data_IF_731064728275
#
_entry.id   IF_731064728275
#
_cell.length_a   1.000
_cell.length_b   1.000
_cell.length_c   1.000
_cell.angle_alpha   90.00
_cell.angle_beta   90.00
_cell.angle_gamma   90.00
#
_symmetry.space_group_name_H-M   'P 1'
#
loop_
_entity.id
_entity.type
_entity.pdbx_description
1 polymer ?
#
# COMPACT_ATOMS: atom_id res chain seq x y z
N UNK A 1 19.26 15.36 -57.32
CA UNK A 1 20.98 16.20 -57.76
C UNK A 1 20.92 16.90 -56.65
N UNK A 2 22.20 16.50 -56.04
CA UNK A 2 23.49 16.45 -54.99
C UNK A 2 23.24 16.07 -54.09
N UNK A 3 23.54 15.00 -53.86
CA UNK A 3 24.74 14.25 -52.86
C UNK A 3 25.42 15.37 -52.35
N UNK A 4 25.76 15.36 -51.34
CA UNK A 4 27.04 15.36 -50.63
C UNK A 4 27.42 14.79 -49.41
N UNK A 5 28.27 13.52 -49.41
CA UNK A 5 28.56 12.96 -47.79
C UNK A 5 29.60 14.15 -47.53
N UNK A 6 29.71 13.88 -46.12
CA UNK A 6 30.96 14.14 -45.49
C UNK A 6 30.93 13.16 -44.17
N UNK A 7 31.52 12.47 -44.40
CA UNK A 7 32.39 11.66 -43.53
C UNK A 7 33.76 12.39 -42.66
N UNK A 8 33.29 12.68 -41.30
CA UNK A 8 34.78 12.96 -40.56
C UNK A 8 34.28 13.53 -39.57
N UNK A 9 34.91 12.00 -38.53
CA UNK A 9 35.37 12.12 -37.06
C UNK A 9 34.89 13.11 -36.00
N UNK A 10 34.25 12.49 -34.73
CA UNK A 10 33.92 13.08 -33.83
C UNK A 10 33.14 12.38 -32.99
N UNK A 11 32.68 10.96 -32.08
CA UNK A 11 32.59 10.41 -31.43
C UNK A 11 32.00 11.47 -30.55
N UNK A 12 30.85 12.67 -30.30
CA UNK A 12 30.18 13.03 -29.51
C UNK A 12 29.50 11.88 -28.67
N UNK A 13 29.45 11.42 -28.25
CA UNK A 13 28.55 10.44 -27.54
C UNK A 13 27.25 11.53 -26.59
N UNK A 14 26.47 11.84 -27.48
CA UNK A 14 25.22 12.92 -27.07
C UNK A 14 24.66 11.85 -25.92
N UNK A 15 25.07 11.80 -25.05
CA UNK A 15 24.62 11.52 -23.47
C UNK A 15 23.24 12.02 -23.70
N UNK A 16 22.02 11.36 -24.54
CA UNK A 16 21.03 11.56 -24.41
C UNK A 16 20.28 11.37 -23.22
N UNK A 17 20.94 12.63 -22.45
CA UNK A 17 20.06 12.70 -20.91
C UNK A 17 18.88 13.14 -21.51
N UNK A 18 17.59 12.19 -21.62
CA UNK A 18 16.07 11.92 -21.50
C UNK A 18 16.29 12.95 -20.05
N UNK A 19 15.24 13.78 -20.19
CA UNK A 19 14.99 14.32 -19.04
C UNK A 19 14.08 13.36 -18.57
N UNK A 20 14.77 13.10 -17.44
CA UNK A 20 13.80 12.44 -16.52
C UNK A 20 12.92 12.93 -16.06
N UNK A 21 11.89 12.75 -16.83
CA UNK A 21 10.22 13.57 -15.92
C UNK A 21 9.94 12.95 -14.76
N UNK A 22 10.03 13.39 -13.92
CA UNK A 22 9.94 13.54 -12.98
C UNK A 22 8.19 13.14 -12.88
N UNK A 23 7.71 12.25 -13.30
CA UNK A 23 6.59 12.15 -12.88
C UNK A 23 5.48 12.16 -11.91
N UNK A 24 5.52 13.60 -11.41
CA UNK A 24 4.47 13.58 -10.09
C UNK A 24 3.07 12.73 -10.26
N UNK A 25 2.54 12.11 -9.43
CA UNK A 25 1.98 11.18 -9.42
C UNK A 25 1.10 11.55 -8.25
N UNK A 26 -0.33 11.45 -8.29
CA UNK A 26 -1.22 11.95 -7.31
C UNK A 26 -1.62 10.44 -7.07
N UNK A 27 -2.46 10.67 -5.69
CA UNK A 27 -3.23 9.42 -5.37
C UNK A 27 -4.42 10.13 -4.63
N UNK A 28 -5.76 9.61 -4.85
CA UNK A 28 -6.90 9.80 -4.00
C UNK A 28 -7.05 8.68 -3.02
N UNK A 29 -7.35 9.62 -1.42
CA UNK A 29 -7.25 8.74 -0.68
C UNK A 29 -8.84 8.94 0.03
N UNK A 30 -9.70 7.51 0.26
CA UNK A 30 -10.81 7.89 0.91
C UNK A 30 -10.20 7.24 2.45
N UNK A 31 -10.68 7.96 3.74
CA UNK A 31 -10.31 7.99 4.99
C UNK A 31 -11.18 7.29 5.81
N UNK A 32 -11.61 6.38 6.71
CA UNK A 32 -12.16 5.77 7.19
C UNK A 32 -13.08 6.94 8.39
N UNK A 33 -13.56 7.94 7.46
CA UNK A 33 -14.52 9.28 8.49
C UNK A 33 -15.90 8.90 7.78
N UNK A 34 -16.53 9.77 8.16
CA UNK A 34 -18.39 10.16 7.78
C UNK A 34 -18.26 11.20 6.81
N UNK A 35 -17.65 10.65 5.72
CA UNK A 35 -17.68 11.96 4.50
C UNK A 35 -17.27 11.30 3.42
N UNK A 36 -17.78 11.71 2.46
CA UNK A 36 -17.80 11.01 0.80
C UNK A 36 -16.51 11.62 0.20
N UNK A 37 -15.85 12.31 0.83
CA UNK A 37 -14.82 12.98 0.22
C UNK A 37 -13.63 12.48 -0.41
N UNK A 38 -13.06 11.99 -1.44
CA UNK A 38 -11.57 11.76 -1.14
C UNK A 38 -10.64 12.61 -1.31
N UNK A 39 -9.61 12.50 -0.43
CA UNK A 39 -8.58 13.41 -0.68
C UNK A 39 -6.81 13.15 -1.18
N UNK A 40 -6.81 14.55 -2.46
CA UNK A 40 -5.43 14.21 -3.22
C UNK A 40 -4.46 14.23 -2.17
N UNK A 41 -3.50 13.34 -2.71
CA UNK A 41 -2.04 13.49 -1.87
C UNK A 41 -1.08 12.82 -3.04
N UNK A 42 0.08 13.75 -2.41
CA UNK A 42 1.41 13.21 -3.63
C UNK A 42 1.70 11.85 -3.56
N UNK A 43 1.89 10.81 -4.19
CA UNK A 43 3.01 9.60 -4.30
C UNK A 43 4.36 10.07 -3.76
N UNK A 44 5.26 9.43 -3.07
CA UNK A 44 6.50 9.97 -2.95
C UNK A 44 7.36 9.06 -4.07
N UNK A 45 8.64 9.49 -4.83
CA UNK A 45 8.99 8.63 -5.92
C UNK A 45 9.38 7.35 -5.14
N UNK A 46 9.99 7.05 -4.23
CA UNK A 46 9.94 5.51 -3.59
C UNK A 46 8.65 4.73 -3.79
N UNK A 47 7.71 5.34 -3.91
CA UNK A 47 6.47 4.57 -3.32
C UNK A 47 5.63 3.98 -4.59
N UNK A 48 6.10 5.50 -5.77
CA UNK A 48 4.90 5.01 -7.25
C UNK A 48 5.04 4.10 -7.79
N UNK A 49 6.02 3.05 -7.23
CA UNK A 49 5.92 1.60 -8.05
C UNK A 49 5.09 0.21 -7.13
N UNK A 50 4.77 1.42 -6.29
CA UNK A 50 4.46 0.09 -4.84
C UNK A 50 2.82 0.47 -4.86
N UNK A 51 2.40 1.93 -5.20
CA UNK A 51 1.26 2.13 -5.03
C UNK A 51 -0.01 1.87 -5.68
N UNK A 52 -1.01 1.12 -5.58
CA UNK A 52 -1.80 1.05 -6.26
C UNK A 52 -3.50 0.92 -5.86
N UNK A 53 -4.68 1.06 -6.63
CA UNK A 53 -5.77 0.95 -6.23
C UNK A 53 -5.94 -0.13 -4.86
N UNK A 54 -6.76 -0.14 -4.46
CA UNK A 54 -6.87 -0.65 -2.87
C UNK A 54 -6.21 -1.13 -2.15
N UNK A 55 -4.82 -0.67 -2.00
CA UNK A 55 -4.01 -0.30 -1.16
C UNK A 55 -3.99 0.89 -0.19
N UNK A 56 -3.35 -0.06 1.37
CA UNK A 56 -4.00 0.91 2.40
C UNK A 56 -2.15 2.02 2.15
N UNK A 57 -2.57 3.04 2.70
CA UNK A 57 -1.86 3.55 3.33
C UNK A 57 -1.87 4.65 4.41
N UNK A 58 -0.82 5.14 4.33
CA UNK A 58 -0.46 6.11 6.08
C UNK A 58 -0.41 7.17 5.50
N UNK A 59 -1.24 8.74 5.80
CA UNK A 59 -1.16 10.27 5.09
C UNK A 59 -1.87 11.07 6.45
N UNK A 60 -1.23 12.09 6.60
CA UNK A 60 -1.28 13.03 7.54
C UNK A 60 -2.94 13.54 7.30
N UNK A 61 -3.79 13.50 8.08
CA UNK A 61 -4.53 13.95 8.10
C UNK A 61 -5.33 15.31 8.87
N UNK A 62 -4.96 16.35 8.67
CA UNK A 62 -5.09 17.25 9.87
C UNK A 62 -3.81 17.18 10.92
N UNK A 63 -3.79 17.18 11.94
CA UNK A 63 -2.83 16.87 12.91
C UNK A 63 -2.17 15.64 13.13
N UNK A 64 -3.25 14.44 12.85
CA UNK A 64 -3.03 12.91 12.80
C UNK A 64 -2.51 12.47 11.80
N UNK A 65 -1.77 11.49 12.07
CA UNK A 65 -1.42 10.42 10.53
C UNK A 65 -2.66 9.18 10.40
N UNK A 66 -3.41 9.11 9.75
CA UNK A 66 -4.76 7.97 9.71
C UNK A 66 -4.21 7.24 8.61
N UNK A 67 -5.03 6.02 8.66
CA UNK A 67 -4.91 4.78 7.66
C UNK A 67 -6.13 4.98 6.39
N UNK A 68 -5.59 5.02 5.02
CA UNK A 68 -6.97 5.06 3.96
C UNK A 68 -6.73 4.24 3.04
N UNK A 69 -7.45 4.20 2.29
CA UNK A 69 -7.36 3.24 1.10
C UNK A 69 -7.31 4.22 -0.67
N UNK A 70 -6.24 3.56 -1.13
CA UNK A 70 -6.11 4.57 -2.92
C UNK A 70 -7.51 4.03 -3.52
N UNK A 71 -7.80 5.17 -3.95
CA UNK A 71 -9.23 4.90 -5.18
C UNK A 71 -9.39 5.58 -6.31
N UNK A 72 -7.88 6.20 -6.35
CA UNK A 72 -7.60 6.73 -7.82
C UNK A 72 -6.26 6.89 -7.84
N UNK A 73 -5.58 6.97 -8.82
CA UNK A 73 -4.07 7.39 -9.16
C UNK A 73 -4.59 8.40 -10.48
N UNK A 74 -3.41 9.31 -10.41
CA UNK A 74 -3.53 10.53 -11.29
C UNK A 74 -2.37 11.19 -11.54
N UNK A 75 -1.89 11.76 -12.95
CA UNK A 75 -0.58 12.36 -13.21
C UNK A 75 -0.80 13.49 -12.97
N UNK A 76 -2.08 14.12 -12.87
CA UNK A 76 -2.01 15.45 -12.59
C UNK A 76 -3.50 15.73 -11.46
N UNK A 77 -3.55 16.54 -11.33
CA UNK A 77 -4.64 17.48 -9.76
C UNK A 77 -5.01 18.85 -9.50
N UNK A 78 -6.82 18.80 -9.60
CA UNK A 78 -7.61 19.89 -10.08
C UNK A 78 -7.26 20.73 -8.57
N UNK A 79 -6.44 20.23 -7.88
CA UNK A 79 -6.51 20.94 -6.30
C UNK A 79 -5.05 22.14 -6.81
N UNK A 80 -5.62 23.11 -6.28
CA UNK A 80 -5.02 24.55 -6.38
C UNK A 80 -4.15 24.78 -4.99
N UNK A 81 -4.23 24.16 -4.13
CA UNK A 81 -3.85 24.42 -2.92
C UNK A 81 -2.55 23.26 -2.70
N UNK A 82 -1.77 23.45 -1.37
CA UNK A 82 -0.68 22.88 -1.14
C UNK A 82 -0.79 20.79 -1.21
N UNK A 83 -0.71 20.33 -1.89
CA UNK A 83 -0.95 19.04 -1.86
C UNK A 83 0.16 18.47 -1.01
N UNK A 84 -0.21 17.61 0.44
CA UNK A 84 0.85 16.46 1.13
C UNK A 84 1.40 15.27 0.77
N UNK A 85 2.32 15.02 1.10
CA UNK A 85 2.65 13.46 0.66
C UNK A 85 1.90 12.87 1.26
N UNK A 86 2.05 11.07 0.97
CA UNK A 86 1.62 10.48 1.64
C UNK A 86 3.44 10.04 2.38
N UNK A 87 2.80 9.63 3.64
CA UNK A 87 4.09 9.11 4.88
C UNK A 87 4.96 7.84 4.48
N UNK A 88 3.66 6.90 4.11
CA UNK A 88 4.14 5.31 4.12
C UNK A 88 2.77 4.06 3.52
N UNK A 89 3.43 3.44 2.91
CA UNK A 89 2.31 2.38 2.71
C UNK A 89 2.36 0.98 3.36
N UNK A 90 1.30 0.54 3.96
CA UNK A 90 0.58 0.14 5.08
C UNK A 90 1.33 -1.52 4.21
N UNK A 91 0.63 -2.35 3.40
CA UNK A 91 0.61 -3.09 2.70
C UNK A 91 1.57 -3.21 2.23
N UNK A 92 2.24 -4.58 2.03
CA UNK A 92 3.28 -4.80 0.59
C UNK A 92 2.72 -5.11 -0.51
N UNK A 93 1.51 -5.94 -0.28
CA UNK A 93 0.26 -6.77 -1.45
C UNK A 93 -0.46 -5.98 -1.50
N UNK A 94 -1.43 -6.13 -2.60
CA UNK A 94 -2.65 -5.91 -3.04
C UNK A 94 -3.99 -6.72 -1.85
N UNK A 95 -4.23 -6.35 -1.22
CA UNK A 95 -4.93 -6.92 0.09
C UNK A 95 -6.71 -6.64 -0.63
N UNK A 96 -6.90 -5.31 -1.39
CA UNK A 96 -8.20 -4.83 -2.04
C UNK A 96 -8.47 -5.42 -3.19
N UNK A 97 -8.01 -6.50 -3.73
CA UNK A 97 -8.27 -7.09 -5.41
C UNK A 97 -9.35 -6.51 -5.76
N UNK A 98 -9.19 -6.62 -6.98
CA UNK A 98 -10.43 -5.64 -8.35
C UNK A 98 -12.06 -6.50 -8.00
N UNK A 99 -11.93 -7.63 -7.90
CA UNK A 99 -13.36 -7.97 -7.67
C UNK A 99 -13.69 -7.50 -6.46
N UNK A 100 -13.42 -7.58 -5.49
CA UNK A 100 -13.99 -7.16 -3.62
C UNK A 100 -13.49 -5.44 -4.00
N UNK A 101 -12.36 -4.73 -4.60
CA UNK A 101 -13.27 -3.43 -4.82
C UNK A 101 -14.06 -2.98 -5.30
N UNK A 102 -14.73 -3.56 -6.44
CA UNK A 102 -15.96 -3.40 -7.26
C UNK A 102 -17.27 -3.88 -6.00
N UNK A 103 -17.02 -4.81 -5.33
CA UNK A 103 -18.00 -5.07 -4.19
C UNK A 103 -18.42 -3.92 -3.43
N UNK A 104 -16.86 -3.57 -3.02
CA UNK A 104 -17.06 -2.44 -1.48
C UNK A 104 -17.54 -0.93 -2.59
N UNK A 105 -17.38 -0.65 -3.49
CA UNK A 105 -17.72 0.72 -4.43
C UNK A 105 -19.18 0.07 -4.56
N UNK A 106 -20.03 -0.97 -4.81
CA UNK A 106 -21.07 -1.07 -4.76
C UNK A 106 -22.14 -0.85 -3.48
N UNK A 107 -21.02 -1.76 -2.78
CA UNK A 107 -22.19 -1.78 -1.58
C UNK A 107 -22.32 -0.02 -1.04
N UNK A 108 -20.99 0.77 -0.79
CA UNK A 108 -20.64 2.31 -0.35
C UNK A 108 -21.74 2.81 -1.48
N UNK A 109 -22.39 2.88 -2.68
CA UNK A 109 -23.51 3.22 -3.72
C UNK A 109 -24.95 2.54 -2.58
N UNK A 110 -25.35 1.76 -2.57
CA UNK A 110 -26.32 1.11 -2.36
C UNK A 110 -26.56 1.52 -1.16
N UNK A 111 -26.27 1.28 0.52
CA UNK A 111 -26.06 1.54 1.36
C UNK A 111 -25.80 3.45 1.69
N UNK A 112 -25.25 4.23 1.04
CA UNK A 112 -25.04 5.25 0.99
C UNK A 112 -23.93 5.41 1.96
N UNK A 113 -23.09 4.90 2.31
CA UNK A 113 -21.77 5.00 3.19
C UNK A 113 -20.96 5.32 2.80
N UNK A 114 -19.73 6.10 3.32
CA UNK A 114 -18.74 6.28 2.64
C UNK A 114 -17.98 5.46 2.82
N UNK A 115 -17.17 5.32 0.95
CA UNK A 115 -16.34 4.55 0.84
C UNK A 115 -15.15 3.72 1.56
N UNK A 116 -14.45 4.86 2.15
CA UNK A 116 -13.42 4.45 3.23
C UNK A 116 -13.91 3.75 4.85
N UNK A 117 -15.11 3.52 5.34
CA UNK A 117 -15.59 3.40 5.87
C UNK A 117 -15.82 1.64 5.75
N UNK A 118 -16.74 1.63 4.66
CA UNK A 118 -16.95 0.48 3.94
C UNK A 118 -15.38 -0.71 3.72
N UNK A 119 -13.94 0.16 3.05
CA UNK A 119 -13.00 -0.89 3.00
C UNK A 119 -12.86 -1.17 4.35
N UNK A 120 -12.70 -0.15 5.27
CA UNK A 120 -12.35 -0.39 6.57
C UNK A 120 -13.07 -1.43 7.16
N UNK A 121 -14.37 -1.98 6.79
CA UNK A 121 -15.05 -2.97 7.47
C UNK A 121 -15.09 -4.35 7.10
N UNK A 122 -14.67 -4.25 5.74
CA UNK A 122 -14.34 -5.51 4.79
C UNK A 122 -13.33 -5.89 5.25
N UNK A 123 -12.39 -5.31 5.90
CA UNK A 123 -10.50 -5.74 6.46
C UNK A 123 -11.06 -6.58 7.76
N UNK A 124 -10.34 -7.75 7.56
CA UNK A 124 -10.46 -8.43 9.26
C UNK A 124 -9.97 -7.97 9.86
N UNK A 125 -9.74 -7.58 11.32
CA UNK A 125 -9.35 -7.12 12.37
C UNK A 125 -7.74 -6.83 12.63
N UNK A 126 -7.51 -8.17 12.15
CA UNK A 126 -5.96 -8.75 11.88
C UNK A 126 -5.61 -7.73 11.23
N UNK A 127 -5.72 -6.66 10.51
CA UNK A 127 -5.56 -6.24 9.55
C UNK A 127 -5.33 -4.84 10.05
N UNK A 128 -6.17 -4.68 10.98
CA UNK A 128 -6.35 -3.11 11.40
C UNK A 128 -4.85 -2.75 12.10
N UNK A 129 -4.34 -1.52 12.08
CA UNK A 129 -3.32 -0.66 12.67
C UNK A 129 -3.22 -1.16 14.06
N UNK A 130 -4.03 -1.46 14.91
CA UNK A 130 -4.12 -1.57 16.09
C UNK A 130 -3.79 -3.27 16.43
N UNK A 131 -4.24 -4.18 15.86
CA UNK A 131 -3.71 -6.00 15.65
C UNK A 131 -2.56 -6.22 16.23
N UNK A 132 -2.21 -6.34 17.38
CA UNK A 132 -1.29 -6.92 17.60
C UNK A 132 -1.15 -8.51 17.56
N UNK A 133 -0.58 -9.46 16.60
CA UNK A 133 -1.08 -10.97 16.90
C UNK A 133 -0.15 -11.84 18.24
N UNK A 134 -1.47 -12.11 18.70
CA UNK A 134 -1.10 -13.01 20.33
C UNK A 134 0.13 -13.21 19.64
N UNK A 135 1.38 -13.65 20.40
CA UNK A 135 2.50 -13.95 20.24
C UNK A 135 2.54 -15.59 20.63
N UNK A 136 2.40 -16.60 20.17
CA UNK A 136 2.47 -18.23 20.50
C UNK A 136 3.96 -18.35 20.77
N UNK A 137 3.89 -18.86 22.25
CA UNK A 137 5.31 -19.75 22.38
C UNK A 137 4.83 -20.82 22.21
N UNK A 138 5.91 -21.51 21.30
CA UNK A 138 6.15 -22.84 20.77
C UNK A 138 7.50 -23.45 21.51
N UNK A 139 7.11 -24.72 22.35
CA UNK A 139 8.01 -25.06 22.91
C UNK A 139 8.24 -26.18 22.20
N UNK A 140 9.76 -26.20 21.62
CA UNK A 140 10.18 -27.11 20.75
C UNK A 140 11.60 -28.48 21.74
N UNK A 141 11.13 -29.52 22.03
CA UNK A 141 12.38 -30.81 22.56
C UNK A 141 13.15 -31.00 21.81
N UNK A 142 14.19 -30.46 22.19
CA UNK A 142 15.62 -30.34 21.51
C UNK A 142 16.09 -32.07 21.74
N UNK A 143 15.65 -32.20 23.00
CA UNK A 143 16.56 -33.77 23.51
C UNK A 143 15.14 -34.50 24.26
N UNK A 144 15.75 -35.66 24.46
CA UNK A 144 14.63 -36.76 24.81
C UNK A 144 15.29 -36.17 26.26
N UNK A 145 14.33 -36.23 27.34
CA UNK A 145 15.12 -36.61 28.98
C UNK A 145 15.78 -37.94 28.97
N UNK A 146 16.71 -37.76 29.52
CA UNK A 146 17.79 -39.42 29.87
C UNK A 146 17.46 -39.88 31.08
N UNK A 147 16.07 -39.59 31.60
CA UNK A 147 15.65 -40.32 32.89
C UNK A 147 13.97 -40.63 32.23
N UNK A 148 14.23 -41.81 32.76
CA UNK A 148 12.44 -42.04 32.56
C UNK A 148 11.84 -41.83 33.86
N UNK A 149 10.28 -40.95 33.03
CA UNK A 149 9.50 -40.60 33.74
C UNK A 149 8.13 -41.31 34.69
N UNK A 150 9.18 -41.97 35.74
CA UNK A 150 8.17 -43.26 36.45
C UNK A 150 7.10 -42.37 37.29
N UNK A 151 6.91 -41.40 37.35
CA UNK A 151 5.73 -40.47 38.50
C UNK A 151 4.55 -39.67 37.27
N UNK A 152 5.06 -40.31 36.20
CA UNK A 152 4.20 -39.14 34.84
C UNK A 152 3.62 -40.26 34.27
N UNK A 153 2.24 -40.56 34.16
CA UNK A 153 2.14 -41.96 32.96
C UNK A 153 1.43 -41.45 32.03
N UNK A 154 1.24 -39.98 32.34
CA UNK A 154 0.31 -39.00 31.11
C UNK A 154 1.21 -38.44 29.93
N UNK A 155 2.47 -38.24 30.56
CA UNK A 155 3.64 -37.51 29.80
C UNK A 155 4.29 -38.72 29.12
N UNK A 156 3.88 -40.06 29.38
CA UNK A 156 4.74 -41.08 28.40
C UNK A 156 3.48 -41.57 27.03
N UNK A 157 2.71 -40.81 27.00
CA UNK A 157 1.93 -41.11 25.53
C UNK A 157 1.70 -40.13 24.68
N UNK A 158 3.28 -39.37 24.47
CA UNK A 158 3.10 -38.60 23.58
C UNK A 158 4.02 -38.16 22.83
#
# INVERSE_FOLDING_TARGET
MLLVNFFSEGFYCTLFIAPLFLVIMYADIAFPISSYQVFTYRIPLKLQNSVKIGVRVKAPFHKRKVNGVVVAISDTTDYKGTVRSIDSLIDNELVLDKYLWRLLEWVSDYYLTPLGQVAQTALPARLSSRYKPPSRIVVAFRKAPDVALTNAPVQERV
#
